data_IF_588366790494
#
_entry.id   IF_588366790494
#
_cell.length_a   1.000
_cell.length_b   1.000
_cell.length_c   1.000
_cell.angle_alpha   90.00
_cell.angle_beta   90.00
_cell.angle_gamma   90.00
#
_symmetry.space_group_name_H-M   'P 1'
#
loop_
_entity.id
_entity.type
_entity.pdbx_description
1 polymer ?
#
# COMPACT_ATOMS: atom_id res chain seq x y z
N UNK A 1 -17.67 52.56 -3.95
CA UNK A 1 -17.34 53.15 -2.11
C UNK A 1 -18.06 54.10 -1.64
N UNK A 2 -19.46 54.31 -1.81
CA UNK A 2 -20.01 55.27 -1.11
C UNK A 2 -21.04 54.50 0.03
N UNK A 3 -21.29 53.18 0.08
CA UNK A 3 -22.26 52.57 1.15
C UNK A 3 -21.44 52.37 2.71
N UNK A 4 -20.02 52.64 2.88
CA UNK A 4 -19.26 52.45 4.30
C UNK A 4 -19.34 53.81 4.57
N UNK A 5 -19.42 54.70 3.87
CA UNK A 5 -19.40 56.45 4.59
C UNK A 5 -20.63 56.45 5.34
N UNK A 6 -21.78 55.95 5.02
CA UNK A 6 -23.37 56.48 5.57
C UNK A 6 -23.13 55.55 7.08
N UNK A 7 -22.55 54.34 7.56
CA UNK A 7 -22.40 53.68 8.46
C UNK A 7 -21.93 54.28 9.99
N UNK A 8 -22.87 54.32 10.51
CA UNK A 8 -22.69 54.73 12.56
C UNK A 8 -21.57 53.72 12.62
N UNK A 9 -20.72 54.22 13.72
CA UNK A 9 -19.74 53.94 14.38
C UNK A 9 -19.80 52.30 14.93
N UNK A 10 -20.85 51.98 15.23
CA UNK A 10 -21.44 50.57 15.67
C UNK A 10 -21.96 49.59 14.75
N UNK A 11 -22.58 50.19 13.51
CA UNK A 11 -22.83 49.09 12.45
C UNK A 11 -21.28 49.08 11.59
N UNK A 12 -20.62 49.78 11.80
CA UNK A 12 -19.00 49.51 11.22
C UNK A 12 -18.50 48.22 11.77
N UNK A 13 -18.22 48.39 13.25
CA UNK A 13 -17.41 47.42 14.15
C UNK A 13 -18.06 46.08 14.07
N UNK A 14 -20.06 45.87 14.03
CA UNK A 14 -20.39 44.99 14.42
C UNK A 14 -20.16 43.79 12.42
N UNK A 15 -20.05 44.76 11.77
CA UNK A 15 -19.61 44.38 10.52
C UNK A 15 -18.66 43.67 10.20
N UNK A 16 -17.39 44.40 11.48
CA UNK A 16 -15.97 43.81 11.31
C UNK A 16 -16.21 42.51 11.60
N UNK A 17 -17.05 42.69 12.94
CA UNK A 17 -16.49 41.50 13.62
C UNK A 17 -17.14 40.03 13.41
N UNK A 18 -18.47 40.25 12.67
CA UNK A 18 -18.75 39.33 11.51
C UNK A 18 -18.23 38.92 10.40
N UNK A 19 -17.47 39.23 9.73
CA UNK A 19 -16.39 39.06 9.03
C UNK A 19 -15.35 38.23 9.95
N UNK A 20 -14.67 38.98 10.30
CA UNK A 20 -13.54 37.91 10.92
C UNK A 20 -14.15 36.57 11.90
N UNK A 21 -15.52 36.42 12.05
CA UNK A 21 -16.36 34.92 12.78
C UNK A 21 -16.37 34.01 11.35
N UNK A 22 -16.75 34.70 10.48
CA UNK A 22 -16.85 34.30 9.01
C UNK A 22 -15.27 33.81 8.69
N UNK A 23 -14.22 34.01 8.59
CA UNK A 23 -13.04 33.83 8.42
C UNK A 23 -12.47 33.14 9.06
N UNK A 24 -12.44 33.04 10.31
CA UNK A 24 -12.45 31.93 11.23
C UNK A 24 -12.92 30.54 10.99
N UNK A 25 -14.30 30.67 11.02
CA UNK A 25 -15.14 29.33 10.45
C UNK A 25 -14.74 28.91 9.38
N UNK A 26 -14.47 29.71 7.93
CA UNK A 26 -13.97 29.41 6.64
C UNK A 26 -12.37 28.59 6.77
N UNK A 27 -11.92 29.12 7.42
CA UNK A 27 -9.94 28.66 8.18
C UNK A 27 -10.29 27.36 8.94
N UNK A 28 -10.68 27.36 9.72
CA UNK A 28 -11.51 25.82 10.62
C UNK A 28 -12.27 24.90 9.75
N UNK A 29 -12.37 25.32 9.12
CA UNK A 29 -13.47 24.22 8.02
C UNK A 29 -12.49 23.92 7.04
N UNK A 30 -11.98 24.54 6.43
CA UNK A 30 -10.71 23.69 5.16
C UNK A 30 -9.36 23.51 5.87
N UNK A 31 -8.98 23.94 6.96
CA UNK A 31 -7.92 22.85 7.89
C UNK A 31 -8.33 21.81 8.71
N UNK A 32 -9.65 21.29 8.91
CA UNK A 32 -10.21 20.12 9.47
C UNK A 32 -10.48 19.01 8.05
N UNK A 33 -10.78 20.09 7.15
CA UNK A 33 -10.64 18.81 5.83
C UNK A 33 -9.96 18.45 5.71
N UNK A 34 -8.64 19.52 5.05
CA UNK A 34 -7.49 19.02 4.71
C UNK A 34 -7.02 17.81 5.78
N UNK A 35 -6.66 17.77 7.16
CA UNK A 35 -6.75 17.26 7.90
C UNK A 35 -7.32 15.71 7.82
N UNK A 36 -8.84 15.82 7.65
CA UNK A 36 -9.22 14.77 7.97
C UNK A 36 -8.80 13.83 6.43
N UNK A 37 -8.68 14.30 5.54
CA UNK A 37 -8.20 13.81 4.05
C UNK A 37 -6.68 13.43 4.08
N UNK A 38 -5.89 14.10 4.68
CA UNK A 38 -4.61 13.48 5.05
C UNK A 38 -4.71 12.96 5.58
N UNK A 39 -5.13 12.32 6.94
CA UNK A 39 -5.19 10.94 8.08
C UNK A 39 -6.05 10.14 7.25
N UNK A 40 -7.16 10.19 6.32
CA UNK A 40 -7.49 9.33 5.62
C UNK A 40 -6.54 8.58 4.56
N UNK A 41 -5.92 9.55 3.86
CA UNK A 41 -4.56 8.68 2.85
C UNK A 41 -3.24 8.21 3.57
N UNK A 42 -3.04 8.48 4.94
CA UNK A 42 -2.11 8.24 5.81
C UNK A 42 -2.52 6.86 5.81
N UNK A 43 -4.06 6.47 6.43
CA UNK A 43 -4.74 5.18 6.74
C UNK A 43 -4.46 4.52 5.64
N UNK A 44 -4.62 4.54 4.19
CA UNK A 44 -4.71 4.02 3.15
C UNK A 44 -2.97 3.48 2.66
N UNK A 45 -1.96 4.34 3.11
CA UNK A 45 -0.86 4.01 2.82
C UNK A 45 0.10 3.25 3.45
N UNK A 46 -0.39 3.33 5.09
CA UNK A 46 0.19 2.32 6.03
C UNK A 46 -0.96 1.18 6.12
N UNK A 47 -2.16 1.00 5.98
CA UNK A 47 -3.09 -0.10 6.36
C UNK A 47 -2.86 -0.99 4.89
N UNK A 48 -3.08 -0.23 3.88
CA UNK A 48 -2.93 -0.85 2.62
C UNK A 48 -1.39 -1.29 1.65
N UNK A 49 -1.46 -0.32 1.27
CA UNK A 49 -0.58 -0.03 -0.16
C UNK A 49 0.72 -0.58 1.06
N UNK A 50 1.71 -0.33 2.31
CA UNK A 50 2.84 -0.87 2.16
C UNK A 50 2.47 -2.47 3.00
N UNK A 51 1.34 -2.71 3.89
CA UNK A 51 0.91 -3.90 4.49
C UNK A 51 0.81 -4.72 2.44
N UNK A 52 0.56 -4.48 1.46
CA UNK A 52 0.46 -5.35 0.10
C UNK A 52 2.15 -5.55 -0.28
N UNK A 53 2.68 -4.53 -0.11
CA UNK A 53 4.11 -4.73 -0.15
C UNK A 53 4.99 -6.15 0.66
N UNK A 54 4.72 -5.21 1.63
CA UNK A 54 5.15 -6.19 3.07
C UNK A 54 4.87 -7.43 2.66
N UNK A 55 3.80 -7.96 2.73
CA UNK A 55 3.05 -9.36 2.10
C UNK A 55 4.07 -9.89 1.08
N UNK A 56 3.87 -9.07 -0.02
CA UNK A 56 4.48 -9.34 -1.49
C UNK A 56 6.13 -9.99 -0.93
N UNK A 57 6.84 -9.00 -0.60
CA UNK A 57 7.99 -8.79 -0.40
C UNK A 57 8.23 -10.64 1.08
N UNK A 58 7.58 -10.39 2.31
CA UNK A 58 7.79 -11.75 2.67
C UNK A 58 7.09 -13.13 1.85
N UNK A 59 6.19 -12.98 0.77
CA UNK A 59 6.07 -14.08 -0.06
C UNK A 59 7.27 -14.62 -0.80
N UNK A 60 7.91 -14.00 -1.44
CA UNK A 60 8.90 -13.73 -2.25
C UNK A 60 10.14 -14.49 -1.19
N UNK A 61 10.26 -13.98 -0.23
CA UNK A 61 11.71 -14.78 1.09
C UNK A 61 10.97 -16.16 0.92
N UNK A 62 9.75 -16.50 1.42
CA UNK A 62 9.39 -17.62 1.81
C UNK A 62 9.46 -18.56 0.42
N UNK A 63 9.27 -18.08 -0.86
CA UNK A 63 8.97 -18.65 -2.19
C UNK A 63 10.74 -19.13 -2.46
N UNK A 64 11.52 -18.42 -2.33
CA UNK A 64 12.77 -18.70 -2.72
C UNK A 64 13.25 -19.65 -1.59
N UNK A 65 13.06 -19.14 -0.15
CA UNK A 65 13.40 -20.54 0.69
C UNK A 65 12.93 -21.82 0.60
N UNK A 66 11.32 -22.04 0.09
CA UNK A 66 11.09 -23.07 -0.35
C UNK A 66 11.11 -24.18 -1.82
N UNK A 67 12.15 -22.82 -2.77
CA UNK A 67 12.59 -23.66 -3.82
C UNK A 67 14.10 -24.08 -3.45
N UNK A 68 14.69 -23.21 -2.54
CA UNK A 68 15.98 -23.36 -1.85
C UNK A 68 15.94 -24.98 -1.45
N UNK A 69 14.76 -25.35 -0.39
CA UNK A 69 14.77 -26.85 0.40
C UNK A 69 14.39 -27.78 -0.80
N UNK A 70 13.62 -27.54 -1.73
CA UNK A 70 13.44 -27.85 -2.94
C UNK A 70 14.82 -28.94 -3.46
N UNK A 71 15.52 -27.52 -4.00
CA UNK A 71 16.88 -28.29 -4.84
C UNK A 71 17.68 -28.81 -3.64
N UNK A 72 17.48 -28.61 -2.51
CA UNK A 72 18.93 -29.62 -1.16
C UNK A 72 18.07 -30.72 -1.33
N UNK A 73 17.00 -31.11 -1.26
CA UNK A 73 16.68 -32.51 -1.01
C UNK A 73 16.81 -32.91 -2.37
N UNK A 74 17.05 -32.57 -3.30
CA UNK A 74 17.43 -33.12 -4.34
C UNK A 74 19.21 -33.71 -4.71
N UNK A 75 20.01 -33.23 -3.20
CA UNK A 75 21.29 -33.20 -3.23
C UNK A 75 21.61 -34.04 -2.06
N UNK A 76 21.32 -33.81 -1.45
CA UNK A 76 21.25 -34.47 0.04
C UNK A 76 20.90 -36.04 0.04
N UNK A 77 21.86 -37.04 0.55
CA UNK A 77 21.88 -38.65 0.70
C UNK A 77 21.91 -39.03 2.30
N UNK A 78 21.03 -37.98 3.20
CA UNK A 78 21.51 -38.15 4.60
C UNK A 78 19.74 -38.15 4.87
N UNK A 79 18.98 -39.03 5.52
CA UNK A 79 18.07 -39.20 6.04
C UNK A 79 17.10 -38.10 7.22
N UNK A 80 18.29 -37.60 7.69
CA UNK A 80 18.03 -36.71 9.06
C UNK A 80 17.70 -35.29 8.17
N UNK A 81 18.37 -34.77 7.68
CA UNK A 81 18.29 -33.94 6.59
C UNK A 81 17.10 -33.69 6.03
N UNK A 82 17.28 -34.69 5.01
CA UNK A 82 15.50 -35.14 3.78
C UNK A 82 14.16 -34.64 5.34
N UNK A 83 14.54 -35.46 6.15
CA UNK A 83 13.09 -35.12 7.14
C UNK A 83 13.08 -33.51 7.76
N UNK A 84 13.98 -33.14 8.55
CA UNK A 84 14.48 -31.60 8.24
C UNK A 84 13.98 -30.90 6.91
N UNK A 85 14.53 -30.72 6.05
CA UNK A 85 13.86 -30.19 5.01
C UNK A 85 12.72 -30.17 4.48
N UNK A 86 11.86 -31.48 4.59
CA UNK A 86 10.73 -31.64 4.21
C UNK A 86 9.71 -30.92 5.78
N UNK A 87 10.08 -30.77 6.81
CA UNK A 87 9.50 -30.18 8.12
C UNK A 87 9.70 -28.68 7.47
N UNK A 88 10.75 -28.28 7.15
CA UNK A 88 10.58 -26.75 7.23
C UNK A 88 10.30 -26.16 5.34
N UNK A 89 9.73 -27.22 4.77
CA UNK A 89 9.10 -27.00 3.48
C UNK A 89 7.34 -26.92 3.95
N UNK A 90 6.84 -27.99 4.84
CA UNK A 90 5.42 -27.45 5.22
C UNK A 90 5.13 -26.31 6.23
N UNK A 91 6.58 -25.89 7.07
CA UNK A 91 6.23 -24.48 8.21
C UNK A 91 6.16 -23.25 6.82
N UNK A 92 7.07 -23.15 6.22
CA UNK A 92 7.09 -21.80 5.10
C UNK A 92 6.01 -22.16 3.81
N UNK A 93 5.46 -23.32 3.75
CA UNK A 93 4.25 -23.12 2.86
C UNK A 93 2.77 -22.92 3.55
N UNK A 94 2.91 -23.03 4.79
CA UNK A 94 1.55 -22.61 5.84
C UNK A 94 1.88 -21.14 6.01
N UNK A 95 3.32 -20.84 6.78
CA UNK A 95 3.41 -19.48 6.45
C UNK A 95 3.17 -18.86 5.15
N UNK A 96 2.91 -18.75 3.81
CA UNK A 96 2.96 -18.57 3.06
C UNK A 96 1.68 -18.04 3.15
N UNK A 97 0.59 -19.28 3.18
CA UNK A 97 -1.00 -19.17 2.87
C UNK A 97 -1.16 -18.70 4.27
N UNK A 98 -0.81 -18.50 5.56
CA UNK A 98 -1.23 -17.29 6.33
C UNK A 98 -1.12 -15.73 5.66
N UNK A 99 0.28 -15.88 5.24
CA UNK A 99 0.34 -14.37 4.94
C UNK A 99 -0.34 -13.82 3.59
N UNK A 100 -0.75 -14.94 2.95
CA UNK A 100 -1.99 -14.59 1.81
C UNK A 100 -2.85 -14.26 1.99
N UNK A 101 -3.56 -15.03 3.51
CA UNK A 101 -4.96 -15.13 3.96
C UNK A 101 -5.20 -13.45 4.62
N UNK A 102 -3.95 -13.06 5.37
CA UNK A 102 -3.73 -11.78 5.75
C UNK A 102 -3.84 -10.76 4.36
N UNK A 103 -3.52 -10.97 3.31
CA UNK A 103 -3.06 -10.17 2.62
C UNK A 103 -4.87 -9.75 1.96
N UNK A 104 -5.62 -11.00 1.80
CA UNK A 104 -7.38 -10.98 1.36
C UNK A 104 -8.20 -10.55 2.62
N UNK A 105 -7.81 -10.03 3.73
CA UNK A 105 -8.31 -9.40 4.46
C UNK A 105 -8.61 -7.66 4.55
N UNK A 106 -7.34 -7.34 3.49
CA UNK A 106 -7.00 -6.10 3.43
C UNK A 106 -8.48 -5.70 1.99
N UNK A 107 -8.88 -4.63 2.00
CA UNK A 107 -9.50 -4.08 1.25
C UNK A 107 -9.42 -4.02 -0.14
N UNK A 108 -9.09 -4.87 -0.93
CA UNK A 108 -8.81 -5.19 -2.44
C UNK A 108 -9.86 -4.34 -3.05
N UNK A 109 -9.23 -4.67 -4.40
CA UNK A 109 -10.35 -4.24 -5.14
C UNK A 109 -10.67 -4.98 -6.50
N UNK A 110 -11.33 -5.40 -7.22
CA UNK A 110 -11.93 -6.24 -8.02
C UNK A 110 -10.84 -7.27 -8.19
N UNK A 111 -9.95 -6.01 -9.27
CA UNK A 111 -8.68 -6.26 -9.71
C UNK A 111 -7.90 -7.26 -9.13
N UNK A 112 -7.59 -6.48 -7.67
CA UNK A 112 -6.55 -6.73 -6.88
C UNK A 112 -6.92 -8.73 -6.29
N UNK A 113 -8.39 -8.82 -6.32
CA UNK A 113 -8.92 -10.31 -6.30
C UNK A 113 -8.84 -10.97 -6.90
N UNK A 114 -9.01 -10.89 -8.24
CA UNK A 114 -8.72 -11.76 -9.24
C UNK A 114 -7.15 -11.72 -9.45
N UNK A 115 -6.70 -11.06 -9.08
CA UNK A 115 -5.00 -11.17 -9.13
C UNK A 115 -4.36 -12.09 -8.30
N UNK A 116 -4.85 -12.07 -7.28
CA UNK A 116 -4.72 -13.00 -5.95
C UNK A 116 -4.85 -14.66 -6.59
N UNK A 117 -6.55 -14.27 -6.80
CA UNK A 117 -6.98 -15.82 -7.33
C UNK A 117 -5.34 -16.40 -8.31
N UNK A 118 -5.44 -15.94 -9.78
CA UNK A 118 -4.39 -16.04 -10.53
C UNK A 118 -3.04 -16.56 -9.62
N UNK A 119 -2.35 -15.44 -8.82
CA UNK A 119 -1.49 -15.86 -7.97
C UNK A 119 -1.57 -17.06 -7.40
N UNK A 120 -2.17 -17.67 -6.33
CA UNK A 120 -2.89 -18.73 -5.85
C UNK A 120 -2.78 -20.12 -6.91
N UNK A 121 -3.68 -19.70 -8.53
CA UNK A 121 -3.43 -20.72 -8.72
C UNK A 121 -1.83 -21.28 -9.39
N UNK A 122 -1.73 -19.88 -9.86
CA UNK A 122 0.00 -20.47 -10.27
C UNK A 122 1.03 -20.74 -9.17
N UNK A 123 0.84 -20.92 -8.10
CA UNK A 123 1.37 -21.35 -6.63
C UNK A 123 1.12 -22.48 -5.98
N UNK A 124 0.05 -23.22 -6.93
CA UNK A 124 -0.90 -24.37 -6.38
C UNK A 124 -0.15 -25.25 -7.30
N UNK A 125 -0.05 -24.87 -8.90
CA UNK A 125 0.94 -25.50 -10.04
C UNK A 125 2.10 -25.65 -9.46
N UNK A 126 2.91 -24.56 -9.07
CA UNK A 126 4.87 -24.77 -8.42
C UNK A 126 4.43 -25.75 -7.67
N UNK A 127 3.36 -25.79 -6.56
CA UNK A 127 3.40 -26.68 -5.31
C UNK A 127 3.38 -28.24 -5.98
N UNK A 128 2.60 -28.32 -6.94
CA UNK A 128 2.43 -29.76 -7.46
C UNK A 128 3.63 -29.93 -8.40
N UNK A 129 4.31 -29.41 -9.11
CA UNK A 129 5.44 -29.28 -9.81
C UNK A 129 6.62 -29.89 -8.96
N UNK A 130 6.87 -29.02 -7.35
CA UNK A 130 7.77 -29.35 -6.91
C UNK A 130 7.37 -30.73 -5.58
N UNK A 131 5.99 -30.77 -5.64
CA UNK A 131 6.23 -32.20 -4.73
C UNK A 131 6.28 -33.63 -5.56
N UNK A 132 6.20 -33.30 -7.17
CA UNK A 132 6.79 -34.17 -7.94
C UNK A 132 8.20 -34.72 -8.28
N UNK A 133 8.89 -33.29 -7.70
CA UNK A 133 10.26 -32.96 -7.67
C UNK A 133 10.71 -34.02 -6.37
N UNK A 134 10.37 -33.40 -5.58
CA UNK A 134 10.59 -34.27 -4.07
C UNK A 134 10.44 -35.41 -4.00
N UNK A 135 9.32 -35.74 -4.61
CA UNK A 135 8.93 -37.73 -4.76
C UNK A 135 10.09 -38.55 -5.39
N UNK A 136 10.67 -37.76 -6.64
CA UNK A 136 11.76 -38.49 -8.05
C UNK A 136 12.69 -38.66 -6.75
N UNK A 137 13.39 -37.38 -5.99
CA UNK A 137 14.09 -37.39 -5.07
C UNK A 137 14.26 -37.81 -4.02
N UNK A 138 13.14 -38.41 -3.26
CA UNK A 138 13.36 -39.60 -2.65
C UNK A 138 13.12 -40.70 -2.63
N UNK A 139 12.84 -40.90 -4.17
CA UNK A 139 13.24 -42.15 -4.92
C UNK A 139 14.67 -42.51 -5.43
N UNK A 140 15.43 -41.43 -4.94
CA UNK A 140 16.85 -41.42 -5.33
C UNK A 140 17.03 -41.34 -6.58
N UNK A 141 16.36 -40.94 -7.69
CA UNK A 141 16.11 -40.33 -9.22
C UNK A 141 16.64 -39.03 -9.36
N UNK A 142 17.63 -38.61 -9.06
CA UNK A 142 18.39 -37.30 -8.77
C UNK A 142 18.47 -36.49 -10.12
N UNK A 143 18.71 -37.42 -11.03
CA UNK A 143 18.93 -36.38 -12.38
C UNK A 143 17.82 -36.21 -13.12
N UNK A 144 16.89 -37.34 -12.82
CA UNK A 144 15.18 -37.37 -13.31
C UNK A 144 14.81 -36.23 -12.56
N UNK A 145 15.29 -35.84 -11.39
CA UNK A 145 14.33 -34.85 -10.58
C UNK A 145 14.86 -33.66 -10.93
N UNK A 146 16.73 -33.19 -11.06
CA UNK A 146 16.72 -32.28 -11.50
C UNK A 146 16.29 -31.58 -13.15
N UNK A 147 16.35 -32.69 -14.13
CA UNK A 147 15.71 -32.35 -15.24
C UNK A 147 14.23 -31.84 -15.29
N UNK A 148 13.93 -32.28 -14.40
CA UNK A 148 11.92 -31.40 -13.91
C UNK A 148 11.96 -30.49 -13.63
N UNK A 149 12.65 -30.21 -11.95
CA UNK A 149 12.93 -29.11 -11.71
C UNK A 149 13.26 -28.01 -12.66
N UNK A 150 14.04 -27.91 -13.37
CA UNK A 150 14.66 -27.17 -14.64
C UNK A 150 13.26 -26.64 -15.71
N UNK A 151 12.23 -27.97 -15.93
CA UNK A 151 11.30 -27.77 -17.36
C UNK A 151 10.39 -27.01 -15.99
N UNK A 152 10.09 -27.31 -15.34
CA UNK A 152 8.95 -27.10 -14.89
C UNK A 152 8.76 -26.01 -13.51
N UNK A 153 9.63 -26.76 -12.42
CA UNK A 153 9.68 -25.50 -10.92
C UNK A 153 10.45 -24.28 -11.68
N UNK A 154 11.51 -23.99 -12.14
CA UNK A 154 11.88 -22.81 -12.45
C UNK A 154 10.86 -21.53 -13.38
N UNK A 155 10.15 -21.87 -14.29
CA UNK A 155 9.47 -21.22 -15.03
C UNK A 155 7.81 -20.72 -14.55
N UNK A 156 7.77 -21.82 -13.84
CA UNK A 156 6.46 -22.10 -12.54
C UNK A 156 7.16 -20.41 -11.53
N UNK A 157 7.60 -20.99 -10.85
CA UNK A 157 8.72 -20.12 -9.59
C UNK A 157 8.71 -18.53 -10.79
N UNK A 158 8.93 -18.11 -11.64
CA UNK A 158 9.53 -17.45 -11.89
C UNK A 158 7.83 -16.46 -12.20
N UNK A 159 7.26 -17.04 -12.74
CA UNK A 159 5.88 -16.65 -12.87
C UNK A 159 4.82 -15.99 -11.80
N UNK A 160 5.63 -16.60 -10.68
CA UNK A 160 4.87 -16.47 -9.41
C UNK A 160 5.59 -15.33 -9.23
N UNK A 161 6.68 -14.94 -8.81
CA UNK A 161 7.53 -14.20 -8.77
C UNK A 161 7.40 -12.70 -9.45
N UNK A 162 6.75 -13.08 -10.69
CA UNK A 162 6.48 -11.69 -11.45
C UNK A 162 4.95 -11.12 -11.42
N UNK A 163 4.23 -11.77 -10.44
CA UNK A 163 2.80 -11.88 -10.21
C UNK A 163 3.21 -10.82 -8.46
N UNK A 164 4.36 -11.41 -7.85
CA UNK A 164 4.37 -10.76 -6.39
C UNK A 164 5.16 -9.49 -6.75
N UNK A 165 5.76 -9.19 -7.68
CA UNK A 165 6.19 -8.16 -8.49
C UNK A 165 5.59 -6.97 -8.57
N UNK A 166 4.55 -7.39 -9.63
CA UNK A 166 3.12 -6.86 -10.18
C UNK A 166 2.53 -5.67 -8.73
N UNK A 167 1.99 -7.40 -7.97
CA UNK A 167 1.74 -6.16 -6.66
C UNK A 167 2.59 -5.44 -5.74
N UNK A 168 3.83 -5.50 -5.72
CA UNK A 168 4.57 -4.59 -5.07
C UNK A 168 4.54 -3.44 -5.69
N UNK A 169 4.78 -3.41 -7.22
CA UNK A 169 4.87 -2.28 -7.89
C UNK A 169 3.30 -1.33 -8.04
N UNK A 170 2.55 -2.11 -8.11
CA UNK A 170 1.18 -1.24 -8.46
C UNK A 170 0.85 -1.05 -6.88
N UNK A 171 1.19 -1.53 -5.88
CA UNK A 171 0.95 -0.63 -4.33
C UNK A 171 2.10 0.20 -4.09
N UNK A 172 2.94 0.06 -4.51
CA UNK A 172 4.07 1.41 -4.40
C UNK A 172 3.52 2.22 -5.71
N UNK A 173 3.00 2.63 -6.49
CA UNK A 173 2.78 3.42 -7.59
C UNK A 173 1.16 4.03 -6.97
N UNK A 174 0.42 3.42 -6.53
CA UNK A 174 -0.71 3.77 -5.57
C UNK A 174 -0.32 4.64 -4.54
N UNK A 175 1.10 4.11 -4.17
CA UNK A 175 1.01 5.15 -2.69
C UNK A 175 1.61 6.51 -3.20
N UNK A 176 2.30 6.40 -4.40
CA UNK A 176 3.07 7.61 -5.16
C UNK A 176 2.90 8.68 -5.49
N UNK A 177 1.74 8.22 -6.18
CA UNK A 177 0.46 8.70 -6.67
C UNK A 177 -0.77 9.45 -5.22
N UNK A 178 -1.00 9.00 -4.27
CA UNK A 178 -1.64 9.26 -3.21
C UNK A 178 -0.94 10.35 -2.49
N UNK A 179 0.56 9.85 -2.87
CA UNK A 179 1.45 10.81 -2.03
C UNK A 179 1.44 12.71 -2.53
N UNK A 180 1.78 12.32 -4.05
CA UNK A 180 1.73 13.76 -5.05
C UNK A 180 0.42 14.30 -4.93
N UNK A 181 -1.14 13.48 -5.19
CA UNK A 181 -2.32 14.46 -5.14
C UNK A 181 -2.06 14.68 -3.36
N UNK A 182 -1.63 14.61 -2.61
CA UNK A 182 -1.96 14.91 -1.04
C UNK A 182 -0.81 16.14 -0.70
N UNK A 183 0.61 16.42 -1.38
CA UNK A 183 0.75 17.24 -1.54
C UNK A 183 0.49 18.72 -2.57
N UNK A 184 -0.14 17.73 -3.48
CA UNK A 184 -0.97 18.96 -4.42
C UNK A 184 -2.20 19.67 -3.64
N UNK A 185 -2.87 19.06 -3.25
CA UNK A 185 -4.00 19.61 -2.54
C UNK A 185 -3.78 19.98 -1.26
N UNK A 186 -2.70 19.83 -0.02
CA UNK A 186 -2.08 20.63 0.93
C UNK A 186 -1.81 21.76 0.27
N UNK A 187 -1.07 22.26 -0.71
CA UNK A 187 -0.67 23.42 -1.46
C UNK A 187 -1.73 24.27 -1.41
N UNK A 188 -2.40 23.82 -2.46
CA UNK A 188 -4.38 24.13 -1.98
C UNK A 188 -4.74 24.51 -1.08
N UNK A 189 -4.61 24.02 -0.46
CA UNK A 189 -5.43 23.79 1.09
C UNK A 189 -4.83 25.60 1.50
N UNK A 190 -3.51 25.64 1.50
CA UNK A 190 -2.50 26.78 2.59
C UNK A 190 -2.90 27.58 1.60
N UNK A 191 -2.56 27.81 0.63
CA UNK A 191 -3.49 29.03 -0.23
C UNK A 191 -4.28 29.69 -0.43
N UNK A 192 -5.51 28.89 -0.25
CA UNK A 192 -7.04 29.13 0.09
C UNK A 192 -6.73 29.70 0.94
N UNK A 193 -6.19 29.47 2.96
CA UNK A 193 -6.12 29.74 3.88
C UNK A 193 -5.34 31.21 3.81
N UNK A 194 -4.41 31.07 3.37
CA UNK A 194 -3.80 32.36 3.01
C UNK A 194 -4.68 33.37 2.28
N UNK A 195 -5.15 33.56 1.20
CA UNK A 195 -5.92 34.51 0.66
C UNK A 195 -7.17 34.88 1.38
N UNK A 196 -7.54 34.05 2.15
CA UNK A 196 -8.88 34.15 3.64
C UNK A 196 -8.35 35.14 4.19
N UNK A 197 -6.92 35.01 4.74
CA UNK A 197 -6.42 35.69 6.43
C UNK A 197 -6.07 37.07 5.58
N UNK A 198 -5.31 37.17 4.22
CA UNK A 198 -4.80 38.87 3.67
C UNK A 198 -6.49 39.34 3.25
N UNK A 199 -7.51 38.82 2.93
CA UNK A 199 -8.44 39.54 2.57
C UNK A 199 -9.35 39.96 4.07
N UNK A 200 -9.09 39.34 4.97
CA UNK A 200 -9.48 40.02 6.39
C UNK A 200 -8.88 40.37 6.88
N UNK A 201 -7.15 40.53 6.78
CA UNK A 201 -6.21 41.73 7.12
C UNK A 201 -6.78 42.98 6.52
N UNK A 202 -6.75 43.27 5.21
CA UNK A 202 -6.76 43.80 4.54
C UNK A 202 -8.20 45.06 4.76
N UNK A 203 -9.27 44.31 4.93
CA UNK A 203 -10.72 44.75 5.05
C UNK A 203 -10.37 45.05 6.58
N UNK A 204 -9.64 44.93 7.45
CA UNK A 204 -9.73 45.58 8.93
C UNK A 204 -8.64 46.75 8.92
N UNK A 205 -7.85 46.36 8.11
CA UNK A 205 -6.65 47.64 7.79
C UNK A 205 -6.96 48.85 7.25
N UNK A 206 -8.37 48.34 5.86
CA UNK A 206 -8.87 49.52 5.13
C UNK A 206 -10.07 50.19 6.06
N UNK A 207 -10.51 49.60 7.57
CA UNK A 207 -11.81 50.10 7.94
C UNK A 207 -10.95 51.09 9.37
N UNK A 208 -9.50 50.59 9.49
CA UNK A 208 -8.69 51.67 10.82
C UNK A 208 -8.32 53.11 10.12
N UNK A 209 -8.08 52.43 8.76
CA UNK A 209 -7.32 54.14 8.05
C UNK A 209 -8.36 55.12 7.93
N UNK A 210 -10.21 54.20 7.59
CA UNK A 210 -10.89 55.41 7.13
C UNK A 210 -11.99 55.35 8.09
N UNK A 211 -11.70 55.17 9.44
CA UNK A 211 -12.22 55.51 10.72
C UNK A 211 -11.75 56.71 11.54
#
# INVERSE_FOLDING_TARGET
>A
MKGFKQLQAKQKLTLLITVFIFSIIGVSITGNLAVKQGSARMDQLFTINMKQMQSAYKSKVLLHETVEDVYSLMLTTEDSENQKLKNDLIVKRKELDENFSAYEQLSLTATQINEMNALKDALQQLRTADNHIIDLATQNKKQESYALYQKETVPLFKNVLSALDKIANDSNQAATEMNELSKTEMVKSVWTSIIITLIATLLGVNWYINS
#
